data_IF_636839843652
#
_entry.id   IF_636839843652
#
_cell.length_a   1.000
_cell.length_b   1.000
_cell.length_c   1.000
_cell.angle_alpha   90.00
_cell.angle_beta   90.00
_cell.angle_gamma   90.00
#
_symmetry.space_group_name_H-M   'P 1'
#
loop_
_entity.id
_entity.type
_entity.pdbx_description
1 polymer ?
#
# COMPACT_ATOMS: atom_id res chain seq x y z
N UNK A 1 8.79 3.41 -12.49
CA UNK A 1 7.84 3.95 -11.14
C UNK A 1 7.97 2.80 -10.63
N UNK A 2 7.03 2.10 -10.29
CA UNK A 2 6.40 0.88 -9.99
C UNK A 2 7.77 0.24 -8.62
N UNK A 3 8.57 0.34 -9.61
CA UNK A 3 9.88 -0.03 -8.82
C UNK A 3 10.57 0.05 -7.50
N UNK A 4 10.22 1.65 -7.74
CA UNK A 4 11.01 2.76 -6.88
C UNK A 4 9.49 2.81 -5.98
N UNK A 5 8.81 2.69 -6.18
CA UNK A 5 7.56 2.71 -5.48
C UNK A 5 7.48 1.56 -4.51
N UNK A 6 7.65 0.46 -4.98
CA UNK A 6 8.12 -0.71 -3.94
C UNK A 6 9.16 -1.19 -3.07
N UNK A 7 10.41 0.15 -3.71
CA UNK A 7 11.44 0.23 -2.85
C UNK A 7 11.03 1.36 -1.78
N UNK A 8 10.33 1.89 -1.05
CA UNK A 8 9.77 3.04 -0.61
C UNK A 8 8.78 2.89 0.00
N UNK A 9 7.85 2.02 -0.29
CA UNK A 9 6.30 1.86 0.78
C UNK A 9 6.78 0.59 1.10
N UNK A 10 5.58 0.18 2.07
CA UNK A 10 5.27 -1.00 2.53
C UNK A 10 4.96 -2.47 1.46
N UNK A 11 4.59 -1.89 -0.01
CA UNK A 11 3.82 -2.75 -0.64
C UNK A 11 5.18 -3.65 -1.53
N UNK A 12 4.68 -4.68 -1.66
CA UNK A 12 5.61 -5.66 -2.70
C UNK A 12 5.46 -5.16 -3.89
N UNK A 13 6.69 -5.27 -5.41
CA UNK A 13 6.32 -5.23 -6.28
C UNK A 13 5.53 -6.21 -6.90
N UNK A 14 5.24 -7.17 -6.01
CA UNK A 14 3.96 -7.65 -6.65
C UNK A 14 2.86 -7.55 -6.27
N UNK A 15 2.22 -6.45 -5.28
CA UNK A 15 1.15 -6.20 -5.15
C UNK A 15 0.95 -5.02 -6.03
N UNK A 16 1.28 -3.80 -6.17
CA UNK A 16 1.51 -2.85 -6.72
C UNK A 16 1.52 -3.08 -8.22
N UNK A 17 2.09 -4.29 -9.11
CA UNK A 17 1.72 -5.10 -10.21
C UNK A 17 0.45 -5.15 -10.72
N UNK A 18 0.34 -5.91 -9.30
CA UNK A 18 -1.40 -6.73 -9.41
C UNK A 18 -2.41 -5.59 -9.84
N UNK A 19 -2.17 -4.53 -8.51
CA UNK A 19 -2.79 -3.10 -8.44
C UNK A 19 -2.62 -2.31 -9.83
N UNK A 20 -1.55 -2.25 -10.80
CA UNK A 20 -1.35 -1.78 -12.27
C UNK A 20 -2.01 -2.41 -12.94
N UNK A 21 -1.85 -3.56 -13.07
CA UNK A 21 -3.11 -4.38 -14.18
C UNK A 21 -4.47 -4.19 -13.78
N UNK A 22 -4.86 -4.40 -12.95
CA UNK A 22 -6.22 -4.32 -12.48
C UNK A 22 -6.69 -2.98 -12.79
N UNK A 23 -6.28 -1.29 -12.61
CA UNK A 23 -6.34 -0.60 -13.25
C UNK A 23 -6.25 -0.28 -14.27
N UNK A 24 -5.30 -1.03 -15.09
CA UNK A 24 -5.61 -0.92 -16.52
C UNK A 24 -6.71 -1.27 -17.25
N UNK A 25 -7.03 -2.84 -16.66
CA UNK A 25 -8.21 -3.37 -16.96
C UNK A 25 -9.24 -2.67 -17.13
N UNK A 26 -9.28 -1.51 -16.38
CA UNK A 26 -10.53 -1.17 -15.86
C UNK A 26 -10.50 0.76 -16.82
N UNK A 27 -9.70 0.38 -17.45
CA UNK A 27 -9.29 1.56 -18.44
C UNK A 27 -8.75 2.94 -17.90
N UNK A 28 -8.24 3.05 -16.48
CA UNK A 28 -7.43 4.12 -16.28
C UNK A 28 -6.10 4.03 -17.27
N UNK A 29 -5.85 5.09 -17.64
CA UNK A 29 -4.68 5.63 -18.56
C UNK A 29 -3.61 5.54 -17.95
N UNK A 30 -2.40 4.60 -18.66
CA UNK A 30 -1.25 4.59 -17.89
C UNK A 30 -1.04 5.11 -17.30
N UNK A 31 -0.80 6.46 -17.97
CA UNK A 31 0.50 7.77 -17.41
C UNK A 31 -0.22 7.90 -15.57
N UNK A 32 -1.77 7.45 -15.65
CA UNK A 32 -2.33 7.97 -14.45
C UNK A 32 -1.94 6.92 -13.29
N UNK A 33 -2.25 5.62 -13.65
CA UNK A 33 -2.05 5.04 -12.98
C UNK A 33 -0.81 4.47 -11.52
N UNK A 34 -0.14 4.93 -11.96
CA UNK A 34 0.94 5.41 -10.87
C UNK A 34 0.73 6.32 -9.81
N UNK A 35 -0.54 7.41 -10.00
CA UNK A 35 -0.74 8.06 -8.91
C UNK A 35 -1.91 8.10 -8.64
N UNK A 36 -2.76 7.03 -9.47
CA UNK A 36 -3.85 6.34 -8.75
C UNK A 36 -3.41 5.26 -8.07
N UNK A 37 -2.05 4.41 -8.13
CA UNK A 37 -2.10 3.59 -7.05
C UNK A 37 -1.46 4.74 -5.63
N UNK A 38 -0.70 5.46 -5.70
CA UNK A 38 -0.16 6.17 -4.68
C UNK A 38 -1.27 6.68 -3.41
N UNK A 39 -2.51 7.25 -4.29
CA UNK A 39 -3.28 7.75 -3.56
C UNK A 39 -4.58 6.24 -2.82
N UNK A 40 -4.35 5.43 -3.74
CA UNK A 40 -5.20 4.30 -3.07
C UNK A 40 -4.70 3.56 -1.88
N UNK A 41 -3.19 3.55 -2.32
CA UNK A 41 -1.92 3.26 -1.38
C UNK A 41 -1.90 4.02 -0.08
N UNK A 42 -1.62 5.64 0.12
CA UNK A 42 -2.30 5.77 1.13
C UNK A 42 -3.10 5.78 2.04
N UNK A 43 -4.22 5.51 1.38
CA UNK A 43 -5.53 5.29 2.12
C UNK A 43 -5.66 3.90 2.92
N UNK A 44 -4.86 2.74 2.09
CA UNK A 44 -4.72 1.97 2.73
C UNK A 44 -3.84 1.80 4.16
N UNK A 45 -2.61 2.56 4.18
CA UNK A 45 -1.83 2.84 5.27
C UNK A 45 -1.00 1.95 5.08
N UNK A 46 -0.45 0.88 3.91
CA UNK A 46 0.50 0.04 3.57
C UNK A 46 -0.67 -1.35 3.88
N UNK A 47 -1.59 -1.34 3.96
CA UNK A 47 -2.50 -2.77 3.82
C UNK A 47 -2.43 -3.67 2.44
N UNK A 48 -1.82 -4.55 1.94
CA UNK A 48 -2.16 -4.90 0.52
C UNK A 48 -3.60 -4.97 0.08
N UNK A 49 -4.29 -5.80 0.83
CA UNK A 49 -5.47 -6.30 1.00
C UNK A 49 -6.80 -5.10 0.74
N UNK A 50 -6.46 -4.40 1.35
CA UNK A 50 -7.06 -3.11 1.65
C UNK A 50 -6.71 -2.18 0.42
N UNK A 51 -5.79 -2.21 -0.19
CA UNK A 51 -5.28 -1.57 -1.65
C UNK A 51 -6.28 -1.88 -3.06
N UNK A 52 -5.80 -3.18 -2.75
CA UNK A 52 -6.22 -4.16 -3.70
C UNK A 52 -7.90 -3.68 -3.62
N UNK A 53 -8.46 -3.60 -2.29
CA UNK A 53 -10.37 -3.52 -2.61
C UNK A 53 -10.65 -2.37 -3.03
N UNK A 54 -9.79 -1.59 -2.60
CA UNK A 54 -9.77 0.14 -3.29
C UNK A 54 -9.29 0.26 -4.51
N UNK A 55 -8.37 -0.06 -5.56
CA UNK A 55 -8.24 -0.80 -6.68
C UNK A 55 -9.43 -1.25 -7.54
N UNK A 56 -9.99 -1.91 -6.59
CA UNK A 56 -11.17 -2.78 -7.77
C UNK A 56 -12.53 -1.91 -7.63
N UNK A 57 -12.95 -1.62 -6.17
CA UNK A 57 -13.88 -0.44 -6.01
C UNK A 57 -13.67 0.91 -7.19
N UNK A 58 -12.37 1.61 -6.95
CA UNK A 58 -12.07 2.74 -7.87
C UNK A 58 -12.45 2.46 -9.24
N UNK A 59 -11.80 1.37 -9.86
CA UNK A 59 -11.73 0.64 -10.89
C UNK A 59 -13.07 0.54 -11.62
N UNK A 60 -14.06 -0.25 -11.11
CA UNK A 60 -15.40 -0.61 -11.24
C UNK A 60 -16.17 0.48 -12.00
N UNK A 61 -16.08 1.80 -10.80
CA UNK A 61 -16.34 3.23 -10.66
C UNK A 61 -15.68 4.11 -12.04
N UNK A 62 -14.75 3.98 -11.83
CA UNK A 62 -13.92 4.98 -13.33
C UNK A 62 -14.49 3.94 -14.41
N UNK A 63 -14.77 2.68 -14.69
CA UNK A 63 -15.28 1.73 -16.46
C UNK A 63 -16.54 2.26 -16.14
N UNK A 64 -17.45 2.30 -14.96
CA UNK A 64 -19.15 2.87 -14.90
C UNK A 64 -19.75 4.54 -14.59
N UNK A 65 -18.21 4.96 -15.02
CA UNK A 65 -18.30 6.52 -14.98
C UNK A 65 -19.22 7.30 -13.83
N UNK A 66 -19.79 6.04 -12.95
CA UNK A 66 -20.44 6.65 -11.70
C UNK A 66 -20.00 5.94 -10.74
N UNK A 67 -20.59 6.82 -9.46
CA UNK A 67 -20.38 5.96 -7.96
C UNK A 67 -21.62 4.98 -7.88
N UNK A 68 -21.42 3.83 -7.27
CA UNK A 68 -22.18 3.33 -6.88
C UNK A 68 -22.30 2.80 -5.01
N UNK A 69 -22.84 2.74 -4.39
CA UNK A 69 -23.38 2.27 -3.13
C UNK A 69 -22.39 0.88 -2.74
N UNK A 70 -22.46 -0.18 -3.80
CA UNK A 70 -21.82 -1.16 -3.77
C UNK A 70 -20.29 -1.05 -3.64
N UNK A 71 -19.70 -0.27 -4.17
CA UNK A 71 -18.44 -0.27 -4.58
C UNK A 71 -17.89 1.08 -3.30
N UNK A 72 -18.63 2.10 -2.90
CA UNK A 72 -18.88 2.77 -1.74
C UNK A 72 -18.38 2.17 -0.53
N UNK A 73 -19.23 1.16 -0.38
CA UNK A 73 -19.57 0.20 1.00
C UNK A 73 -17.56 -0.41 1.04
N UNK A 74 -17.55 -1.23 -0.21
CA UNK A 74 -16.34 -1.98 0.01
C UNK A 74 -15.22 -0.77 -0.08
N UNK A 75 -15.09 0.76 0.05
CA UNK A 75 -14.06 1.33 0.12
C UNK A 75 -14.22 1.72 1.67
N UNK A 76 -15.43 1.72 2.02
CA UNK A 76 -15.51 2.05 3.73
C UNK A 76 -14.88 1.26 4.54
N UNK A 77 -15.41 -0.71 3.93
CA UNK A 77 -15.39 -1.91 4.24
C UNK A 77 -12.77 -1.69 4.72
N UNK A 78 -12.44 -1.11 3.24
CA UNK A 78 -11.33 -1.20 3.50
C UNK A 78 -10.76 0.00 3.93
N UNK A 79 -11.64 0.90 5.09
CA UNK A 79 -11.01 2.37 5.81
C UNK A 79 -11.26 3.56 4.84
N UNK A 80 -11.88 3.63 3.89
CA UNK A 80 -12.00 4.62 3.70
C UNK A 80 -13.55 4.83 3.07
N UNK A 81 -14.24 6.45 3.56
CA UNK A 81 -15.65 7.01 3.46
C UNK A 81 -15.33 8.13 2.28
N UNK A 82 -15.52 8.18 1.32
CA UNK A 82 -15.42 9.08 0.08
C UNK A 82 -16.92 10.12 0.21
N UNK A 83 -17.75 9.42 1.12
CA UNK A 83 -19.17 10.63 1.03
C UNK A 83 -18.73 11.43 2.09
N UNK A 84 -18.01 11.85 2.72
CA UNK A 84 -17.86 12.92 4.04
C UNK A 84 -16.93 13.38 3.00
N UNK A 85 -15.93 13.61 2.07
CA UNK A 85 -15.40 14.39 1.49
C UNK A 85 -16.17 15.17 0.62
N UNK A 86 -17.20 14.26 -0.30
CA UNK A 86 -17.60 14.41 -0.99
C UNK A 86 -19.28 15.55 -0.48
N UNK A 87 -19.57 14.87 0.66
CA UNK A 87 -20.52 16.33 1.30
C UNK A 87 -19.71 17.34 1.93
N UNK A 88 -18.56 17.16 2.31
CA UNK A 88 -17.64 18.71 2.65
C UNK A 88 -17.30 19.56 1.40
N UNK A 89 -17.28 18.99 0.21
CA UNK A 89 -16.79 19.42 -0.73
C UNK A 89 -18.13 20.31 -1.50
N UNK A 90 -19.67 19.51 -1.42
CA UNK A 90 -20.47 20.07 -2.25
C UNK A 90 -21.63 21.19 -1.32
N UNK A 91 -21.18 20.34 -0.02
CA UNK A 91 -22.26 20.83 1.14
C UNK A 91 -23.32 20.67 1.44
N UNK A 92 -23.89 19.38 0.65
CA UNK A 92 -25.14 18.44 0.72
C UNK A 92 -24.99 17.73 1.77
N UNK A 93 -26.15 17.21 2.54
CA UNK A 93 -26.29 16.42 3.46
C UNK A 93 -25.93 15.02 3.08
N UNK A 94 -25.65 14.25 3.95
CA UNK A 94 -25.32 12.73 3.58
C UNK A 94 -26.83 12.05 3.02
N UNK A 95 -27.50 12.72 3.59
CA UNK A 95 -28.97 12.02 3.17
C UNK A 95 -29.82 12.16 1.68
N UNK A 96 -29.21 13.57 0.96
CA UNK A 96 -29.18 14.10 -0.18
C UNK A 96 -28.39 13.31 -1.17
N UNK A 97 -27.33 12.97 -0.95
CA UNK A 97 -25.71 12.24 -1.27
C UNK A 97 -26.39 10.94 -1.41
N UNK A 98 -26.44 9.84 -0.51
CA UNK A 98 -27.22 8.94 -1.09
C UNK A 98 -28.45 8.83 -1.97
N UNK A 99 -29.20 9.99 -1.63
CA UNK A 99 -30.20 9.96 -2.74
C UNK A 99 -29.62 9.47 -4.21
N UNK A 100 -28.79 10.72 -4.64
CA UNK A 100 -28.31 11.22 -5.77
C UNK A 100 -27.26 9.85 -6.16
N UNK A 101 -26.56 9.21 -5.40
CA UNK A 101 -25.97 8.24 -5.55
C UNK A 101 -26.98 6.74 -6.25
N UNK A 102 -27.94 6.86 -5.31
CA UNK A 102 -29.35 5.54 -5.78
C UNK A 102 -29.93 5.87 -6.73
N UNK A 103 -29.92 7.45 -7.31
CA UNK A 103 -30.55 7.89 -8.39
C UNK A 103 -29.25 7.82 -9.67
N UNK A 104 -28.70 7.22 -9.37
CA UNK A 104 -27.42 7.24 -10.46
C UNK A 104 -26.60 8.84 -10.87
N UNK A 105 -26.58 9.67 -10.21
CA UNK A 105 -26.22 11.24 -10.79
C UNK A 105 -25.05 11.68 -9.94
N UNK A 106 -23.86 10.68 -9.20
CA UNK A 106 -22.95 10.99 -8.50
C UNK A 106 -22.08 10.65 -9.94
N UNK A 107 -21.14 11.39 -10.54
CA UNK A 107 -20.39 10.97 -10.92
C UNK A 107 -19.10 10.54 -10.65
N UNK A 108 -18.02 9.52 -11.35
CA UNK A 108 -16.89 9.07 -11.31
C UNK A 108 -15.87 10.45 -10.58
N UNK A 109 -15.99 11.74 -11.31
CA UNK A 109 -14.87 13.06 -10.74
C UNK A 109 -15.38 13.36 -9.60
N UNK A 110 -16.76 13.39 -8.87
CA UNK A 110 -16.77 13.60 -7.65
C UNK A 110 -16.22 12.22 -6.30
N UNK A 111 -16.08 11.28 -7.16
CA UNK A 111 -14.93 9.84 -6.27
C UNK A 111 -13.72 10.45 -6.41
N UNK A 112 -13.31 10.80 -7.33
CA UNK A 112 -12.07 11.24 -7.78
C UNK A 112 -11.50 12.52 -7.30
N UNK A 113 -12.16 13.55 -7.19
CA UNK A 113 -11.65 14.44 -5.90
C UNK A 113 -11.44 14.26 -4.72
N UNK A 114 -12.54 13.20 -3.89
CA UNK A 114 -12.93 13.02 -2.60
C UNK A 114 -11.24 12.35 -2.28
N UNK A 115 -11.01 11.33 -3.51
CA UNK A 115 -9.51 10.36 -3.15
C UNK A 115 -8.85 11.36 -3.43
N UNK A 116 -8.81 12.15 -3.94
CA UNK A 116 -7.44 13.27 -4.28
C UNK A 116 -7.36 13.74 -2.61
N UNK A 117 -8.71 15.06 -2.41
CA UNK A 117 -8.82 15.70 -1.18
C UNK A 117 -8.24 15.03 0.23
N UNK A 118 -8.71 13.72 -0.28
CA UNK A 118 -8.08 13.00 1.49
C UNK A 118 -6.71 12.70 1.52
N UNK A 119 -6.03 12.34 -0.01
CA UNK A 119 -4.20 12.39 -0.14
C UNK A 119 -3.76 13.52 -0.05
N UNK A 120 -4.65 14.72 -0.47
CA UNK A 120 -3.48 15.94 -0.82
C UNK A 120 -2.86 16.54 0.47
N UNK A 121 -2.16 17.52 0.10
CA UNK A 121 -1.49 18.12 1.76
C UNK A 121 -2.76 18.58 2.70
N UNK A 122 -2.62 18.12 3.27
CA UNK A 122 -3.91 18.32 5.06
C UNK A 122 -4.76 17.41 4.99
N UNK A 123 -4.86 16.78 3.80
CA UNK A 123 -5.75 15.06 3.68
C UNK A 123 -6.00 14.60 4.94
N UNK A 124 -6.90 13.33 5.18
CA UNK A 124 -6.38 12.52 6.43
C UNK A 124 -5.43 11.27 5.85
N UNK A 125 -5.06 10.98 4.65
CA UNK A 125 -3.99 9.97 4.31
C UNK A 125 -3.50 10.43 3.46
N UNK A 126 -2.63 11.86 3.62
CA UNK A 126 -1.28 12.80 3.03
C UNK A 126 -0.04 12.00 3.46
N UNK A 127 0.59 11.26 2.51
CA UNK A 127 1.50 10.52 3.00
C UNK A 127 1.62 8.90 3.74
N UNK A 128 -0.08 8.72 3.74
CA UNK A 128 -0.38 7.14 4.31
C UNK A 128 1.07 6.21 4.12
N UNK A 129 1.17 5.84 3.33
CA UNK A 129 2.14 4.96 2.83
C UNK A 129 3.96 5.27 3.54
N UNK A 130 4.45 6.13 3.51
CA UNK A 130 5.41 6.90 3.99
C UNK A 130 5.54 6.66 5.72
N UNK A 131 4.41 7.02 6.35
CA UNK A 131 4.26 6.94 7.63
C UNK A 131 4.36 4.93 8.02
N UNK A 132 3.17 4.90 7.35
CA UNK A 132 3.40 3.36 7.29
C UNK A 132 5.12 2.51 6.88
N UNK A 133 5.40 3.05 6.08
CA UNK A 133 6.87 2.56 5.86
C UNK A 133 8.03 2.55 6.48
N UNK A 134 7.44 3.67 7.97
CA UNK A 134 8.78 3.67 8.73
C UNK A 134 8.04 3.15 10.49
N UNK A 135 6.97 2.24 9.96
CA UNK A 135 6.58 1.11 10.90
C UNK A 135 7.92 0.09 10.93
N UNK A 136 7.74 -0.66 12.08
CA UNK A 136 8.78 -2.18 11.84
C UNK A 136 7.97 -2.86 11.09
N UNK A 137 6.71 -3.60 10.65
CA UNK A 137 6.28 -3.83 9.52
C UNK A 137 6.46 -3.22 8.09
N UNK A 138 6.37 -1.99 7.80
CA UNK A 138 6.69 -1.41 6.90
C UNK A 138 8.36 -1.26 6.15
N UNK A 139 9.28 -1.12 7.67
CA UNK A 139 10.63 -1.02 6.89
C UNK A 139 11.21 -2.90 6.89
N UNK A 140 10.26 -3.65 7.42
CA UNK A 140 11.01 -4.82 7.05
C UNK A 140 10.29 -5.58 5.93
N UNK A 141 9.21 -5.31 5.08
CA UNK A 141 8.96 -5.18 3.65
C UNK A 141 9.43 -4.96 2.82
N UNK A 142 9.64 -3.47 3.37
CA UNK A 142 11.12 -2.35 2.10
C UNK A 142 12.52 -3.09 2.09
N UNK A 143 12.75 -3.72 3.33
CA UNK A 143 13.99 -4.58 2.94
C UNK A 143 13.87 -5.75 2.49
N UNK A 144 12.87 -6.20 2.31
CA UNK A 144 12.95 -7.60 1.47
C UNK A 144 12.50 -7.21 0.21
N UNK A 145 12.05 -6.34 -0.32
CA UNK A 145 12.02 -5.57 -1.38
C UNK A 145 13.41 -5.12 -2.24
N UNK A 146 14.21 -4.59 -1.28
CA UNK A 146 15.22 -4.64 -1.53
C UNK A 146 16.44 -5.54 -1.59
N UNK A 147 16.40 -6.48 -0.88
CA UNK A 147 16.99 -7.79 -0.97
C UNK A 147 16.57 -8.17 -2.25
N UNK A 148 15.52 -8.40 -2.59
CA UNK A 148 14.96 -9.17 -3.92
C UNK A 148 15.37 -8.32 -4.80
N UNK A 149 15.62 -6.75 -4.99
CA UNK A 149 15.96 -6.07 -6.25
C UNK A 149 17.38 -5.90 -6.52
N UNK A 150 18.35 -6.42 -5.10
CA UNK A 150 19.76 -6.70 -4.98
C UNK A 150 19.94 -8.21 -6.03
N UNK A 151 18.81 -9.31 -6.02
CA UNK A 151 19.35 -10.52 -6.42
C UNK A 151 19.27 -10.65 -7.66
N UNK A 152 18.82 -9.79 -8.50
CA UNK A 152 19.11 -9.23 -9.83
C UNK A 152 20.64 -9.41 -10.45
N UNK A 153 21.27 -9.29 -9.55
CA UNK A 153 22.87 -8.57 -9.42
C UNK A 153 24.55 -9.33 -9.13
N UNK A 154 23.81 -10.31 -8.00
CA UNK A 154 24.73 -11.38 -6.81
C UNK A 154 24.58 -12.18 -7.20
N UNK A 155 25.54 -13.19 -7.25
CA UNK A 155 25.76 -14.80 -7.05
C UNK A 155 24.55 -15.65 -6.05
N UNK A 156 24.16 -16.41 -7.22
CA UNK A 156 23.60 -17.57 -6.19
C UNK A 156 23.75 -18.25 -4.41
N UNK A 157 25.07 -18.41 -3.78
CA UNK A 157 25.18 -18.57 -3.09
C UNK A 157 25.00 -17.69 -1.52
N UNK A 158 25.16 -16.16 -1.61
CA UNK A 158 24.95 -15.53 -1.36
C UNK A 158 23.71 -14.69 -1.24
N UNK A 159 22.74 -15.12 -1.83
CA UNK A 159 21.43 -15.33 -1.71
C UNK A 159 20.69 -16.48 -0.96
N UNK A 160 20.76 -17.17 -0.92
CA UNK A 160 20.42 -18.46 0.12
C UNK A 160 21.19 -18.20 1.41
N UNK A 161 22.08 -17.75 1.89
CA UNK A 161 22.51 -17.48 3.18
C UNK A 161 21.39 -15.93 3.64
N UNK A 162 21.10 -15.40 2.96
CA UNK A 162 19.88 -13.95 3.32
C UNK A 162 18.48 -14.20 3.08
N UNK A 163 18.31 -15.23 2.40
CA UNK A 163 17.18 -15.57 2.60
C UNK A 163 16.49 -16.07 3.64
N UNK A 164 17.52 -17.15 4.08
CA UNK A 164 17.37 -17.83 5.11
C UNK A 164 17.31 -17.43 6.20
N UNK A 165 17.99 -16.02 6.26
CA UNK A 165 17.84 -14.67 7.50
C UNK A 165 16.63 -14.01 7.10
N UNK A 166 16.19 -13.93 6.75
CA UNK A 166 15.49 -12.70 5.92
C UNK A 166 13.98 -13.87 6.52
N UNK A 167 13.95 -15.16 5.72
CA UNK A 167 12.74 -16.00 7.06
C UNK A 167 12.60 -16.34 8.00
N UNK A 168 13.93 -16.50 8.88
CA UNK A 168 14.02 -16.77 9.59
C UNK A 168 13.53 -15.33 11.07
N UNK A 169 13.92 -13.90 10.55
CA UNK A 169 13.64 -12.75 10.19
C UNK A 169 12.03 -12.87 11.02
N UNK A 170 11.73 -13.12 10.04
CA UNK A 170 9.94 -13.25 9.58
C UNK A 170 8.77 -14.25 10.42
N UNK A 171 9.95 -15.39 10.57
CA UNK A 171 9.03 -16.57 11.63
C UNK A 171 9.54 -15.96 13.02
N UNK A 172 10.48 -15.40 13.68
CA UNK A 172 10.43 -14.86 14.52
C UNK A 172 9.54 -13.42 15.18
N UNK A 173 9.62 -12.82 14.32
CA UNK A 173 8.70 -11.82 13.98
C UNK A 173 7.34 -11.93 14.31
N UNK A 174 6.49 -13.07 13.64
CA UNK A 174 5.68 -13.55 13.71
C UNK A 174 4.99 -14.61 14.83
N UNK A 175 6.42 -15.07 15.64
CA UNK A 175 6.18 -15.73 17.05
C UNK A 175 6.41 -14.65 18.33
N UNK A 176 6.52 -13.65 18.01
CA UNK A 176 6.73 -12.75 19.06
C UNK A 176 5.55 -12.33 20.15
N UNK A 177 4.25 -12.55 19.72
CA UNK A 177 3.71 -11.61 20.42
C UNK A 177 3.27 -12.11 21.61
N UNK A 178 3.79 -13.41 22.46
CA UNK A 178 3.35 -13.42 23.51
C UNK A 178 4.61 -13.66 24.81
N UNK A 179 6.38 -13.65 24.32
CA UNK A 179 6.97 -14.54 25.00
C UNK A 179 8.33 -13.45 25.39
N UNK A 180 8.84 -12.74 26.58
CA UNK A 180 9.71 -12.24 26.59
C UNK A 180 11.09 -12.42 26.38
N UNK A 181 11.93 -13.77 26.13
CA UNK A 181 12.31 -14.96 26.11
C UNK A 181 12.54 -15.20 24.52
N UNK A 182 11.51 -14.85 23.57
CA UNK A 182 11.50 -14.33 22.27
C UNK A 182 12.41 -13.23 21.71
N UNK A 183 12.07 -12.24 22.36
CA UNK A 183 12.53 -10.85 22.22
C UNK A 183 13.59 -10.74 21.98
N UNK A 184 14.55 -11.32 23.41
CA UNK A 184 16.10 -11.60 23.32
C UNK A 184 16.39 -12.40 22.10
N UNK A 185 16.18 -13.36 21.91
CA UNK A 185 16.53 -13.63 20.05
C UNK A 185 16.72 -13.18 19.31
N UNK A 186 15.47 -12.55 19.60
CA UNK A 186 15.08 -10.98 18.02
C UNK A 186 15.88 -10.08 18.11
N UNK A 187 16.61 -9.41 19.11
CA UNK A 187 17.64 -8.61 19.15
C UNK A 187 19.06 -9.29 18.81
N UNK A 188 19.44 -10.48 19.13
CA UNK A 188 21.03 -11.14 18.95
C UNK A 188 20.45 -11.38 17.43
N UNK A 189 19.27 -11.76 16.50
CA UNK A 189 18.83 -12.14 15.24
C UNK A 189 19.39 -10.80 14.40
N UNK A 190 18.69 -9.62 14.97
CA UNK A 190 18.58 -8.24 14.38
C UNK A 190 20.13 -7.90 13.92
N UNK A 191 20.54 -8.26 15.10
CA UNK A 191 22.20 -7.92 15.59
C UNK A 191 23.34 -8.74 14.52
N UNK A 192 22.95 -10.08 14.22
CA UNK A 192 23.38 -10.84 12.94
C UNK A 192 23.15 -10.21 11.63
N UNK A 193 21.62 -9.91 11.37
CA UNK A 193 21.57 -8.98 10.20
C UNK A 193 22.21 -8.20 9.63
N UNK A 194 22.20 -6.94 10.76
CA UNK A 194 23.28 -5.61 10.82
C UNK A 194 24.37 -5.75 10.65
N UNK A 195 25.51 -7.05 10.91
CA UNK A 195 26.36 -7.15 10.83
C UNK A 195 26.60 -8.12 9.73
N UNK A 196 25.99 -8.82 8.85
CA UNK A 196 26.39 -9.28 7.74
C UNK A 196 25.85 -8.27 6.72
N UNK A 197 24.45 -7.30 6.81
CA UNK A 197 24.85 -6.27 5.86
C UNK A 197 25.53 -5.76 5.79
N UNK A 198 26.18 -5.15 6.92
CA UNK A 198 27.21 -3.84 7.19
C UNK A 198 28.48 -4.65 6.25
N UNK A 199 29.00 -5.80 6.82
CA UNK A 199 29.97 -6.46 6.53
C UNK A 199 30.41 -6.99 4.28
N UNK A 200 28.86 -6.82 4.02
CA UNK A 200 28.86 -7.04 2.71
C UNK A 200 28.77 -5.40 2.09
N UNK A 201 28.22 -4.61 2.90
CA UNK A 201 28.53 -2.93 2.34
C UNK A 201 30.20 -2.89 2.46
N UNK A 202 30.40 -3.05 3.25
CA UNK A 202 32.18 -2.71 3.86
C UNK A 202 32.87 -3.57 2.51
N UNK A 203 32.48 -4.52 1.71
CA UNK A 203 33.43 -5.29 0.81
C UNK A 203 33.46 -5.18 -0.69
N UNK A 204 32.39 -3.66 -0.71
CA UNK A 204 31.87 -3.55 -2.18
C UNK A 204 32.34 -1.54 -2.06
N UNK A 205 33.24 -1.30 -1.28
CA UNK A 205 33.67 0.00 -0.88
C UNK A 205 35.30 -0.60 -1.25
#
# INVERSE_FOLDING_TARGET
EIRKMAASTPFTLSDLTEGTKTLLQFGIAADDTTNVLQMLGDISLGNADKMQTLVRAYGKMSSAKKVTLENVNMMIDAGFNPLNQICEATGESMADLYKRISDGKVGFEELQAAVEAATSKGGQFYNGMLEASQTFNGRLSTLQDNVAALTGKLTDGLFSALGDLIVKANELVVSITEDDQKLAKLKDTIGLVITVVTSVGVAFL
#
